data_IF_237335978480
#
_entry.id   IF_237335978480
#
_cell.length_a   1.000
_cell.length_b   1.000
_cell.length_c   1.000
_cell.angle_alpha   90.00
_cell.angle_beta   90.00
_cell.angle_gamma   90.00
#
_symmetry.space_group_name_H-M   'P 1'
#
loop_
_entity.id
_entity.type
_entity.pdbx_description
1 polymer ?
#
# COMPACT_ATOMS: atom_id res chain seq x y z
N UNK A 1 1.33 11.76 -38.34
CA UNK A 1 1.47 11.94 -36.87
C UNK A 1 2.59 11.61 -35.96
N UNK A 2 3.31 12.57 -35.22
CA UNK A 2 4.37 12.25 -34.24
C UNK A 2 4.08 10.86 -33.50
N UNK A 3 5.22 9.86 -33.76
CA UNK A 3 5.26 8.49 -33.55
C UNK A 3 5.32 8.76 -31.58
N UNK A 4 4.38 7.38 -31.22
CA UNK A 4 4.18 7.74 -29.65
C UNK A 4 6.03 7.49 -28.55
N UNK A 5 6.95 7.29 -29.66
CA UNK A 5 8.27 7.26 -28.63
C UNK A 5 8.69 8.79 -28.67
N UNK A 6 7.97 9.79 -28.75
CA UNK A 6 8.38 11.00 -28.52
C UNK A 6 7.72 11.34 -27.00
N UNK A 7 6.77 10.62 -26.67
CA UNK A 7 5.99 10.71 -25.31
C UNK A 7 6.70 9.95 -23.93
N UNK A 8 7.80 9.36 -24.03
CA UNK A 8 8.90 8.63 -23.29
C UNK A 8 10.19 9.10 -23.12
N UNK A 9 10.60 10.42 -23.36
CA UNK A 9 11.56 11.25 -23.22
C UNK A 9 11.66 11.51 -21.44
N UNK A 10 12.43 10.83 -20.52
CA UNK A 10 12.37 11.53 -19.32
C UNK A 10 11.73 10.40 -18.13
N UNK A 11 10.73 9.09 -18.33
CA UNK A 11 10.11 8.29 -18.12
C UNK A 11 10.86 6.73 -18.05
N UNK A 12 11.09 6.13 -16.76
CA UNK A 12 12.07 5.33 -16.66
C UNK A 12 11.61 4.31 -17.44
N UNK A 13 12.29 3.24 -17.70
CA UNK A 13 12.29 1.86 -18.68
C UNK A 13 11.68 0.87 -17.47
N UNK A 14 11.06 0.35 -18.54
CA UNK A 14 10.43 -0.86 -17.91
C UNK A 14 11.28 -1.35 -16.78
N UNK A 15 12.16 -2.32 -17.29
CA UNK A 15 13.26 -2.86 -16.67
C UNK A 15 13.81 -2.12 -15.11
N UNK A 16 13.90 -0.15 -15.39
CA UNK A 16 14.00 0.28 -14.22
C UNK A 16 12.85 0.48 -13.60
N UNK A 17 11.41 0.72 -13.88
CA UNK A 17 10.47 0.54 -12.95
C UNK A 17 10.66 -0.94 -12.24
N UNK A 18 11.25 -2.11 -12.73
CA UNK A 18 10.90 -3.18 -11.91
C UNK A 18 12.13 -3.72 -11.40
N UNK A 19 13.60 -2.68 -11.18
CA UNK A 19 14.32 -3.42 -10.18
C UNK A 19 14.16 -1.90 -9.24
N UNK A 20 13.65 -0.57 -9.01
CA UNK A 20 12.73 -0.04 -8.42
C UNK A 20 11.55 -0.95 -7.96
N UNK A 21 10.97 -1.89 -7.98
CA UNK A 21 10.52 -2.80 -7.23
C UNK A 21 10.98 -4.06 -6.33
N UNK A 22 12.35 -4.68 -7.11
CA UNK A 22 12.63 -5.42 -6.51
C UNK A 22 13.22 -5.29 -5.47
N UNK A 23 14.10 -4.26 -5.12
CA UNK A 23 14.16 -3.37 -3.63
C UNK A 23 12.91 -4.22 -2.75
N UNK A 24 11.44 -3.60 -2.92
CA UNK A 24 10.63 -3.74 -2.40
C UNK A 24 9.99 -5.04 -1.70
N UNK A 25 10.37 -5.95 -1.33
CA UNK A 25 9.98 -6.92 -0.90
C UNK A 25 8.80 -6.69 0.12
N UNK A 26 7.45 -7.65 -0.04
CA UNK A 26 6.62 -7.51 1.08
C UNK A 26 7.18 -7.48 1.92
N UNK A 27 6.04 -6.89 3.54
CA UNK A 27 6.86 -6.52 4.72
C UNK A 27 5.93 -8.28 5.00
N UNK A 28 6.92 -8.67 6.19
CA UNK A 28 6.71 -9.80 6.94
C UNK A 28 5.57 -9.40 7.35
N UNK A 29 4.51 -10.37 8.08
CA UNK A 29 3.59 -10.28 9.47
C UNK A 29 4.03 -9.51 10.80
N UNK A 30 5.51 -9.77 11.25
CA UNK A 30 5.99 -9.26 12.29
C UNK A 30 6.44 -8.23 11.73
N UNK A 31 6.50 -7.93 10.78
CA UNK A 31 7.25 -6.80 10.11
C UNK A 31 5.65 -5.47 10.60
N UNK A 32 4.62 -5.83 9.88
CA UNK A 32 3.83 -5.68 10.47
C UNK A 32 3.36 -5.02 10.96
N UNK A 33 3.49 -6.10 12.27
CA UNK A 33 2.96 -6.00 13.80
C UNK A 33 3.72 -4.94 14.42
N UNK A 34 5.12 -5.07 13.99
CA UNK A 34 6.12 -3.83 14.76
C UNK A 34 5.63 -2.39 14.14
N UNK A 35 4.75 -2.29 13.35
CA UNK A 35 4.80 -1.22 12.50
C UNK A 35 3.87 -0.74 13.26
N UNK A 36 2.56 -1.44 13.40
CA UNK A 36 0.94 -1.65 13.91
C UNK A 36 1.73 -0.84 15.41
N UNK A 37 2.33 -1.94 16.28
CA UNK A 37 2.72 -1.54 17.75
C UNK A 37 3.14 -0.06 18.20
N UNK A 38 4.26 0.20 17.16
CA UNK A 38 4.93 1.63 16.82
C UNK A 38 3.89 2.63 17.12
N UNK A 39 3.31 2.53 15.58
CA UNK A 39 2.43 3.83 15.86
C UNK A 39 1.11 3.48 16.42
N UNK A 40 0.28 2.40 17.00
CA UNK A 40 -0.40 2.72 18.39
C UNK A 40 -0.01 3.29 19.53
N UNK A 41 1.83 2.67 20.00
CA UNK A 41 1.58 3.18 21.11
C UNK A 41 1.95 4.86 20.84
N UNK A 42 2.70 5.30 19.74
CA UNK A 42 2.71 6.72 18.99
C UNK A 42 0.97 7.51 19.77
N UNK A 43 0.30 7.25 19.12
CA UNK A 43 -1.25 7.31 18.86
C UNK A 43 -1.53 7.91 20.77
N UNK A 44 -1.32 6.02 21.83
CA UNK A 44 -1.72 6.37 22.85
C UNK A 44 -0.95 7.27 23.88
N UNK A 45 0.04 7.30 23.27
CA UNK A 45 1.34 8.84 23.82
C UNK A 45 1.39 9.67 23.99
N UNK A 46 0.33 10.33 22.66
CA UNK A 46 0.52 11.79 21.99
C UNK A 46 -0.83 12.19 22.15
N UNK A 47 -2.03 10.89 22.62
CA UNK A 47 -3.51 11.48 22.80
C UNK A 47 -4.48 11.55 21.19
N UNK A 48 -3.50 11.74 20.31
CA UNK A 48 -4.12 12.10 19.40
C UNK A 48 -5.05 10.50 18.83
N UNK A 49 -6.16 11.10 18.10
CA UNK A 49 -6.91 9.74 17.37
C UNK A 49 -6.42 9.23 16.15
N UNK A 50 -5.84 9.72 15.77
CA UNK A 50 -5.18 9.08 14.64
C UNK A 50 -3.60 9.90 14.29
N UNK A 51 -2.96 8.93 13.25
CA UNK A 51 -1.80 9.24 13.04
C UNK A 51 -1.19 8.67 11.87
N UNK A 52 0.05 9.60 11.07
CA UNK A 52 0.47 9.07 9.83
C UNK A 52 1.63 7.86 9.93
N UNK A 53 1.32 6.70 9.04
CA UNK A 53 2.18 5.95 9.37
C UNK A 53 3.25 6.17 8.13
N UNK A 54 4.53 6.00 8.58
CA UNK A 54 5.52 6.76 7.92
C UNK A 54 6.43 5.92 7.51
N UNK A 55 6.45 4.34 7.18
CA UNK A 55 7.16 3.35 6.97
C UNK A 55 7.91 3.51 5.32
N UNK A 56 9.07 3.54 5.50
CA UNK A 56 10.20 4.13 3.74
C UNK A 56 10.55 2.60 3.50
N UNK A 57 10.59 1.84 4.08
CA UNK A 57 10.18 0.50 3.70
C UNK A 57 9.14 -0.47 3.16
N UNK A 58 7.73 0.07 3.47
CA UNK A 58 6.76 -0.14 3.22
C UNK A 58 6.70 0.39 1.89
N UNK A 59 6.13 -0.30 1.11
CA UNK A 59 5.63 0.17 0.07
C UNK A 59 3.93 0.23 -0.25
N UNK A 60 3.30 0.95 0.72
CA UNK A 60 1.99 0.89 0.95
C UNK A 60 1.06 0.69 -0.49
N UNK A 61 1.18 1.59 -1.15
CA UNK A 61 0.32 1.28 -2.85
C UNK A 61 0.44 -0.13 -3.20
N UNK A 62 1.19 -0.50 -3.55
CA UNK A 62 1.98 -1.92 -3.87
C UNK A 62 1.31 -2.89 -3.15
N UNK A 63 0.85 -2.90 -1.77
CA UNK A 63 0.37 -3.01 -0.80
C UNK A 63 -0.75 -3.57 -1.01
N UNK A 64 -1.77 -2.59 -0.92
CA UNK A 64 -3.08 -1.85 -1.17
C UNK A 64 -3.46 -2.75 -3.18
N UNK A 65 -2.65 -2.23 -3.80
CA UNK A 65 -2.99 -3.08 -5.43
C UNK A 65 -3.04 -4.55 -5.02
N UNK A 66 -2.24 -5.28 -4.32
CA UNK A 66 -1.84 -6.42 -4.28
C UNK A 66 -3.69 -7.39 -3.80
N UNK A 67 -4.56 -5.82 -2.84
CA UNK A 67 -5.33 -6.71 -2.71
C UNK A 67 -7.02 -7.82 -3.15
N UNK A 68 -7.57 -8.47 -3.21
CA UNK A 68 -7.74 -8.83 -4.27
C UNK A 68 -9.46 -8.30 -4.79
N UNK A 69 -9.60 -8.35 -5.79
CA UNK A 69 -10.89 -7.46 -6.70
C UNK A 69 -11.95 -8.11 -5.96
N UNK A 70 -12.73 -7.30 -5.48
CA UNK A 70 -13.04 -6.00 -5.84
C UNK A 70 -12.17 -5.19 -4.88
N UNK A 71 -11.71 -5.41 -3.65
CA UNK A 71 -11.16 -4.56 -2.70
C UNK A 71 -10.88 -3.38 -2.68
N UNK A 72 -9.44 -4.11 -3.45
CA UNK A 72 -8.42 -3.13 -3.75
C UNK A 72 -8.18 -1.64 -4.77
N UNK A 73 -9.32 -2.01 -5.89
CA UNK A 73 -10.56 -0.67 -6.38
C UNK A 73 -11.48 -0.03 -5.30
N UNK A 74 -11.82 -0.72 -4.05
CA UNK A 74 -12.62 -0.18 -3.41
C UNK A 74 -11.85 1.04 -2.09
N UNK A 75 -10.84 0.18 -1.90
CA UNK A 75 -9.57 1.07 -1.07
C UNK A 75 -9.00 1.75 -1.34
N UNK A 76 -8.60 2.06 -2.47
CA UNK A 76 -7.73 2.94 -3.63
C UNK A 76 -8.70 4.06 -4.01
N UNK A 77 -9.99 3.84 -4.43
CA UNK A 77 -10.80 4.21 -5.03
C UNK A 77 -10.00 5.31 -5.99
N UNK A 78 -10.36 6.64 -5.70
CA UNK A 78 -9.42 8.20 -6.85
C UNK A 78 -8.12 8.30 -6.62
N UNK A 79 -7.42 7.25 -5.53
CA UNK A 79 -6.19 7.34 -5.64
C UNK A 79 -5.52 7.55 -4.19
N UNK A 80 -4.35 7.11 -4.02
CA UNK A 80 -3.71 6.79 -2.60
C UNK A 80 -3.13 8.33 -2.26
N UNK A 81 -3.18 8.68 -0.95
CA UNK A 81 -2.68 10.04 -0.45
C UNK A 81 -1.88 9.57 0.64
N UNK A 82 -2.34 9.03 2.08
CA UNK A 82 -1.69 8.53 2.93
C UNK A 82 -2.19 7.69 3.79
N UNK A 83 -0.87 6.92 4.33
CA UNK A 83 -1.30 5.98 5.24
C UNK A 83 -1.80 6.47 6.74
N UNK A 84 -2.56 5.86 7.21
CA UNK A 84 -3.12 6.17 9.04
C UNK A 84 -3.50 5.28 9.51
N UNK A 85 -3.66 5.49 10.83
CA UNK A 85 -3.36 4.69 12.27
C UNK A 85 -4.78 5.11 12.99
N UNK A 86 -5.61 4.53 13.18
CA UNK A 86 -6.59 4.97 14.28
C UNK A 86 -6.43 4.51 16.02
N UNK A 87 -6.52 5.45 17.00
CA UNK A 87 -6.68 4.55 18.04
C UNK A 87 -7.62 3.50 18.52
N UNK A 88 -8.91 3.47 17.78
CA UNK A 88 -9.48 2.85 17.88
C UNK A 88 -9.77 1.21 17.50
N UNK A 89 -8.69 1.03 16.58
CA UNK A 89 -8.80 -0.68 16.23
C UNK A 89 -7.96 -1.31 16.61
N UNK A 90 -8.62 -2.61 16.95
CA UNK A 90 -8.58 -3.32 17.82
C UNK A 90 -7.82 -4.41 17.01
N UNK A 91 -6.25 -4.66 17.17
CA UNK A 91 -6.12 -6.33 17.05
C UNK A 91 -6.43 -7.10 17.43
N UNK A 92 -7.05 -8.33 16.08
CA UNK A 92 -7.59 -9.26 16.79
C UNK A 92 -6.41 -10.76 16.10
N UNK A 93 -6.04 -11.23 17.10
CA UNK A 93 -5.23 -12.14 17.05
C UNK A 93 -4.44 -12.26 15.47
N UNK A 94 -3.46 -11.04 14.74
CA UNK A 94 -2.17 -11.09 13.78
C UNK A 94 -3.36 -10.15 12.88
N UNK A 95 -4.42 -9.65 12.81
CA UNK A 95 -5.26 -9.20 12.06
C UNK A 95 -4.89 -7.36 12.39
N UNK A 96 -4.02 -6.86 11.68
CA UNK A 96 -3.44 -4.97 11.78
C UNK A 96 -4.64 -4.51 10.59
N UNK A 97 -5.50 -3.28 10.94
CA UNK A 97 -6.69 -2.45 10.68
C UNK A 97 -5.50 -1.40 10.19
N UNK A 98 -5.48 -1.01 9.16
CA UNK A 98 -4.62 0.55 8.62
C UNK A 98 -5.84 1.45 7.50
N UNK A 99 -5.54 2.29 7.50
CA UNK A 99 -6.57 3.39 7.11
C UNK A 99 -5.94 4.04 5.97
N UNK A 100 -6.49 4.44 4.57
CA UNK A 100 -6.06 5.00 3.84
C UNK A 100 -7.05 6.34 3.49
N UNK A 101 -6.24 7.23 3.48
CA UNK A 101 -6.73 8.88 2.86
C UNK A 101 -6.67 8.91 1.81
N UNK A 102 -7.27 8.55 0.80
CA UNK A 102 -7.68 8.86 -0.47
C UNK A 102 -7.63 10.10 -1.12
N UNK A 103 -7.06 10.65 -2.41
CA UNK A 103 -6.98 11.89 -2.69
C UNK A 103 -8.28 12.75 -2.68
N UNK A 104 -9.12 12.55 -2.33
CA UNK A 104 -10.62 13.17 -2.32
C UNK A 104 -11.17 13.38 -0.97
N UNK A 105 -10.01 13.31 -0.05
CA UNK A 105 -10.01 13.41 1.35
C UNK A 105 -10.53 12.09 2.24
N UNK A 106 -11.81 10.98 1.17
CA UNK A 106 -11.95 9.90 1.80
C UNK A 106 -11.18 9.37 2.61
N UNK A 107 -11.52 8.45 3.68
CA UNK A 107 -10.98 7.28 3.84
C UNK A 107 -11.32 6.13 3.74
N UNK A 108 -10.51 5.07 3.27
CA UNK A 108 -11.10 3.63 3.57
C UNK A 108 -10.19 2.88 4.44
N UNK A 109 -10.62 1.92 4.75
CA UNK A 109 -9.90 0.98 5.85
C UNK A 109 -9.40 -0.47 4.90
N UNK A 110 -8.67 -1.41 5.29
CA UNK A 110 -7.91 -2.81 4.92
C UNK A 110 -7.56 -3.14 5.84
N UNK A 111 -8.01 -4.30 5.93
CA UNK A 111 -7.03 -5.80 6.82
C UNK A 111 -5.81 -6.30 6.26
N UNK A 112 -4.95 -5.76 7.06
CA UNK A 112 -3.83 -7.06 7.11
C UNK A 112 -3.92 -8.61 7.29
N UNK A 113 -4.62 -9.11 6.89
CA UNK A 113 -5.51 -9.79 7.51
C UNK A 113 -4.52 -11.17 6.73
N UNK A 114 -3.31 -11.59 7.47
CA UNK A 114 -2.43 -12.68 6.70
C UNK A 114 -2.52 -12.63 4.94
N UNK A 115 -2.52 -11.70 4.34
CA UNK A 115 -2.66 -11.50 3.00
C UNK A 115 -1.47 -11.78 2.52
N UNK A 116 -1.35 -13.12 2.31
CA UNK A 116 -1.40 -14.23 1.25
C UNK A 116 -0.64 -15.70 1.27
N UNK A 117 -1.61 -16.43 0.97
CA UNK A 117 -1.07 -17.70 -0.03
C UNK A 117 -1.69 -17.19 -1.03
N UNK A 118 -0.18 -16.84 -1.73
CA UNK A 118 -0.25 -16.70 -3.16
C UNK A 118 -1.45 -15.66 -4.35
N UNK A 119 -0.91 -14.15 -4.21
CA UNK A 119 -0.41 -13.66 -5.79
C UNK A 119 -0.13 -12.41 -5.77
N UNK A 120 1.15 -12.37 -4.87
CA UNK A 120 2.31 -11.50 -4.98
C UNK A 120 2.73 -11.50 -6.07
N UNK A 121 2.95 -13.21 -6.79
CA UNK A 121 3.71 -13.45 -7.74
C UNK A 121 2.39 -12.66 -9.33
N UNK A 122 1.33 -12.65 -9.01
CA UNK A 122 0.34 -12.39 -10.39
C UNK A 122 0.49 -10.48 -10.49
N UNK A 123 1.72 -9.37 -9.08
CA UNK A 123 1.60 -8.58 -9.68
C UNK A 123 2.55 -8.22 -10.42
N UNK A 124 3.55 -9.03 -10.94
CA UNK A 124 4.33 -9.05 -11.81
C UNK A 124 4.21 -9.43 -13.64
N UNK A 125 3.10 -9.93 -13.54
CA UNK A 125 2.37 -10.01 -14.77
C UNK A 125 1.16 -9.32 -15.00
N UNK A 126 0.42 -8.86 -14.28
CA UNK A 126 -0.45 -7.82 -14.38
C UNK A 126 -0.59 -6.10 -14.28
N UNK A 127 0.41 -5.62 -13.87
CA UNK A 127 1.11 -4.20 -13.89
C UNK A 127 1.48 -3.98 -15.65
N UNK A 128 1.84 -4.75 -15.98
CA UNK A 128 2.41 -4.69 -17.56
C UNK A 128 1.36 -4.45 -19.00
N UNK A 129 0.13 -5.08 -18.52
CA UNK A 129 -0.54 -5.31 -19.58
C UNK A 129 -1.52 -4.43 -19.80
N UNK A 130 -1.92 -3.63 -18.77
CA UNK A 130 -3.20 -2.25 -18.80
C UNK A 130 -2.56 -0.51 -18.70
N UNK A 131 -1.15 -0.72 -19.04
CA UNK A 131 -0.09 0.55 -18.83
C UNK A 131 0.47 0.95 -19.94
N UNK A 132 -0.42 0.46 -21.15
CA UNK A 132 0.22 0.61 -22.39
C UNK A 132 -0.83 1.65 -23.56
#
# INVERSE_FOLDING_TARGET
MPSALKARLGKPSVAEMRAQLDTLRKPTARRMEEVFNKYHEMCVATGQKEIEVLEPDVNWKALLMSLPPPQNSSVLGCGFRKMLLKETECVYEGIYRFHVQRRDGSVACFEFRDAYDDPYHNYKDKSFVHDV
#
